data_IF_122480501703
#
_entry.id   IF_122480501703
#
_cell.length_a   1.000
_cell.length_b   1.000
_cell.length_c   1.000
_cell.angle_alpha   90.00
_cell.angle_beta   90.00
_cell.angle_gamma   90.00
#
_symmetry.space_group_name_H-M   'P 1'
#
loop_
_entity.id
_entity.type
_entity.pdbx_description
1 polymer ?
#
# COMPACT_ATOMS: atom_id res chain seq x y z
N UNK A 1 -5.61 32.02 -30.92
CA UNK A 1 -5.70 31.31 -29.65
C UNK A 1 -6.54 30.05 -29.61
N UNK A 2 -5.49 29.23 -29.59
CA UNK A 2 -5.66 27.51 -29.79
C UNK A 2 -5.11 27.18 -28.20
N UNK A 3 -6.29 26.50 -27.51
CA UNK A 3 -5.80 25.79 -26.08
C UNK A 3 -4.61 24.22 -26.77
N UNK A 4 -3.56 24.34 -26.36
CA UNK A 4 -3.10 23.06 -26.34
C UNK A 4 -3.81 22.07 -25.68
N UNK A 5 -3.98 20.65 -26.42
CA UNK A 5 -4.55 19.20 -26.64
C UNK A 5 -3.79 18.69 -25.54
N UNK A 6 -3.15 18.68 -24.28
CA UNK A 6 -2.85 16.95 -23.75
C UNK A 6 -2.90 16.29 -24.47
N UNK A 7 -2.61 15.66 -25.05
CA UNK A 7 -2.31 14.20 -25.07
C UNK A 7 -2.22 13.28 -24.34
N UNK A 8 -2.68 12.88 -23.44
CA UNK A 8 -1.95 11.67 -22.72
C UNK A 8 -1.65 9.93 -23.80
N UNK A 9 -0.51 10.31 -23.86
CA UNK A 9 0.17 9.16 -24.98
C UNK A 9 0.47 7.98 -23.86
N UNK A 10 -0.19 6.92 -23.77
CA UNK A 10 0.14 5.96 -23.43
C UNK A 10 2.10 5.28 -24.24
N UNK A 11 2.85 5.78 -23.24
CA UNK A 11 4.31 5.21 -22.94
C UNK A 11 4.59 5.42 -22.10
N UNK A 12 5.16 3.73 -21.40
CA UNK A 12 5.70 2.79 -22.41
C UNK A 12 6.05 1.58 -22.06
N UNK A 13 5.86 0.19 -22.62
CA UNK A 13 5.90 -0.71 -21.64
C UNK A 13 6.92 -1.24 -22.56
N UNK A 14 8.01 -1.17 -21.01
CA UNK A 14 9.08 -1.65 -21.22
C UNK A 14 9.35 -3.08 -21.47
N UNK A 15 9.20 -3.75 -22.06
CA UNK A 15 9.44 -5.04 -22.73
C UNK A 15 10.76 -5.94 -22.04
N UNK A 16 10.54 -6.30 -21.04
CA UNK A 16 12.00 -7.18 -20.47
C UNK A 16 11.46 -8.71 -21.06
N UNK A 17 12.62 -9.01 -21.51
CA UNK A 17 12.48 -10.87 -21.42
C UNK A 17 12.29 -11.63 -20.46
N UNK A 18 10.95 -12.17 -20.70
CA UNK A 18 10.46 -13.26 -19.61
C UNK A 18 8.86 -12.46 -19.41
N UNK A 19 7.98 -13.49 -19.83
CA UNK A 19 6.79 -13.46 -20.02
C UNK A 19 6.27 -13.05 -18.77
N UNK A 20 6.40 -11.77 -18.16
CA UNK A 20 5.69 -11.06 -16.83
C UNK A 20 4.34 -10.65 -17.82
N UNK A 21 3.03 -10.87 -17.39
CA UNK A 21 1.93 -10.25 -17.85
C UNK A 21 2.12 -9.20 -17.10
N UNK A 22 2.05 -7.97 -17.66
CA UNK A 22 1.92 -6.55 -17.48
C UNK A 22 0.63 -6.21 -16.74
N UNK A 23 0.70 -6.16 -15.23
CA UNK A 23 0.06 -6.14 -14.23
C UNK A 23 0.03 -4.60 -14.42
N UNK A 24 -1.47 -3.68 -14.29
CA UNK A 24 -1.80 -2.66 -13.78
C UNK A 24 -1.40 -2.32 -12.28
N UNK A 25 -1.71 -1.33 -11.96
CA UNK A 25 -1.29 -1.04 -10.57
C UNK A 25 -2.90 -1.35 -9.98
N UNK A 26 -4.04 -0.96 -10.41
CA UNK A 26 -5.21 -1.89 -9.85
C UNK A 26 -4.89 -3.16 -9.69
N UNK A 27 -4.49 -3.86 -10.85
CA UNK A 27 -4.42 -5.57 -10.87
C UNK A 27 -3.30 -5.94 -9.69
N UNK A 28 -2.61 -5.44 -9.76
CA UNK A 28 -1.52 -5.40 -8.48
C UNK A 28 -1.83 -5.54 -6.74
N UNK A 29 -3.04 -4.96 -6.71
CA UNK A 29 -3.82 -4.55 -5.06
C UNK A 29 -5.08 -5.09 -5.52
N UNK A 30 -5.50 -6.18 -6.57
CA UNK A 30 -6.82 -6.69 -6.49
C UNK A 30 -7.23 -7.93 -5.58
N UNK A 31 -6.35 -8.06 -4.94
CA UNK A 31 -6.29 -9.35 -3.86
C UNK A 31 -5.96 -8.97 -2.85
N UNK A 32 -5.53 -7.90 -2.02
CA UNK A 32 -5.10 -7.11 -0.54
C UNK A 32 -6.29 -6.12 -0.47
N UNK A 33 -6.29 -6.12 0.88
CA UNK A 33 -6.87 -4.64 0.82
C UNK A 33 -6.22 -3.92 1.48
N UNK A 34 -6.38 -2.67 0.88
CA UNK A 34 -5.83 -1.05 1.63
C UNK A 34 -5.39 -1.02 2.33
N UNK A 35 -6.33 -1.25 3.61
CA UNK A 35 -6.51 -1.33 5.19
C UNK A 35 -7.09 -2.35 5.63
N UNK A 36 -7.12 -2.28 6.97
CA UNK A 36 -7.48 -3.05 7.96
C UNK A 36 -8.34 -2.33 8.79
N UNK A 37 -9.77 -2.62 9.24
CA UNK A 37 -10.53 -1.83 10.62
C UNK A 37 -10.16 -2.76 11.62
N UNK A 38 -9.79 -2.40 12.57
CA UNK A 38 -10.54 -3.26 14.06
C UNK A 38 -11.11 -2.61 14.29
N UNK A 39 -12.15 -2.94 15.09
CA UNK A 39 -12.92 -2.02 15.93
C UNK A 39 -13.91 -3.23 17.22
N UNK A 40 -14.38 -2.92 18.24
CA UNK A 40 -14.67 -3.43 19.41
C UNK A 40 -16.25 -2.94 19.25
N UNK A 41 -16.96 -3.51 19.88
CA UNK A 41 -18.92 -3.62 19.46
C UNK A 41 -19.44 -2.06 20.10
N UNK A 42 -18.14 -1.73 21.13
CA UNK A 42 -18.59 -0.08 21.69
C UNK A 42 -17.34 0.64 21.55
N UNK A 43 -17.10 2.07 21.10
CA UNK A 43 -16.34 2.44 21.05
C UNK A 43 -16.25 3.48 22.97
N UNK A 44 -15.51 3.53 23.69
CA UNK A 44 -15.64 3.82 25.45
C UNK A 44 -14.36 5.12 25.27
N UNK A 45 -13.68 5.62 24.58
CA UNK A 45 -12.66 6.08 25.19
C UNK A 45 -12.69 7.45 23.46
N UNK A 46 -12.72 8.76 23.81
CA UNK A 46 -12.27 9.74 22.16
C UNK A 46 -10.99 9.42 21.64
N UNK A 47 -10.54 8.06 21.90
CA UNK A 47 -9.09 8.30 20.62
C UNK A 47 -9.51 6.96 19.33
N UNK A 48 -8.90 7.24 18.35
CA UNK A 48 -8.66 6.22 17.23
C UNK A 48 -7.36 6.33 16.95
N UNK A 49 -6.88 5.10 16.58
CA UNK A 49 -5.30 4.55 16.30
C UNK A 49 -5.29 4.35 14.87
N UNK A 50 -4.25 4.66 14.40
CA UNK A 50 -3.97 4.71 12.88
C UNK A 50 -2.49 4.02 12.80
N UNK A 51 -2.08 2.91 11.89
CA UNK A 51 -0.94 2.85 11.66
C UNK A 51 -1.05 2.79 10.49
N UNK A 52 -0.59 3.85 9.70
CA UNK A 52 -0.28 4.38 7.69
C UNK A 52 0.97 3.72 7.34
N UNK A 53 1.82 3.22 8.29
CA UNK A 53 3.25 2.72 7.85
C UNK A 53 3.54 1.02 8.27
N UNK A 54 2.84 0.74 8.63
CA UNK A 54 3.49 -1.08 9.31
C UNK A 54 2.48 -1.65 8.17
N UNK A 55 2.41 -1.31 6.78
CA UNK A 55 2.12 -2.00 5.65
C UNK A 55 3.20 -2.36 5.18
N UNK A 56 3.16 -3.99 4.86
CA UNK A 56 4.45 -5.00 4.29
C UNK A 56 4.16 -5.47 2.87
N UNK A 57 2.59 -4.76 2.16
CA UNK A 57 2.33 -5.57 0.71
C UNK A 57 3.10 -4.68 -0.32
N UNK A 58 4.04 -5.30 -1.30
CA UNK A 58 4.89 -4.96 -2.05
C UNK A 58 5.08 -5.76 -3.41
N UNK A 59 3.62 -5.35 -4.43
CA UNK A 59 3.72 -6.18 -5.83
C UNK A 59 5.16 -6.37 -6.17
N UNK A 60 4.77 -7.55 -7.12
CA UNK A 60 6.21 -7.44 -7.71
C UNK A 60 7.14 -6.69 -8.90
N UNK A 61 6.00 -6.02 -9.60
CA UNK A 61 5.90 -5.00 -10.23
C UNK A 61 6.99 -3.73 -9.97
N UNK A 62 6.02 -3.36 -8.44
CA UNK A 62 6.58 -2.44 -7.96
C UNK A 62 8.03 -2.75 -7.16
N UNK A 63 8.64 -3.89 -6.86
CA UNK A 63 9.67 -4.35 -6.40
C UNK A 63 10.57 -3.78 -7.75
N UNK A 64 10.20 -4.68 -8.80
CA UNK A 64 11.15 -4.54 -9.91
C UNK A 64 11.59 -2.78 -10.60
N UNK A 65 10.56 -2.02 -10.51
CA UNK A 65 10.89 -0.48 -10.55
C UNK A 65 11.50 0.25 -9.37
N UNK A 66 11.22 0.10 -8.51
CA UNK A 66 12.08 0.49 -6.75
C UNK A 66 13.29 1.07 -6.30
N UNK A 67 13.72 -0.70 -7.55
CA UNK A 67 15.74 -1.19 -7.90
C UNK A 67 16.27 -1.16 -6.45
N UNK A 68 15.20 -1.32 -5.21
CA UNK A 68 15.16 -2.00 -3.75
C UNK A 68 15.41 -3.22 -3.80
N UNK A 69 16.73 -4.09 -2.74
CA UNK A 69 16.57 -5.23 -2.53
C UNK A 69 15.19 -5.33 -1.34
N UNK A 70 14.93 -6.85 -1.03
CA UNK A 70 14.14 -6.97 0.21
C UNK A 70 14.33 -6.04 1.36
N UNK A 71 15.03 -5.98 1.54
CA UNK A 71 15.77 -5.63 2.63
C UNK A 71 15.78 -4.01 3.15
N UNK A 72 16.28 -3.51 1.77
CA UNK A 72 16.22 -2.02 1.98
C UNK A 72 14.48 -1.23 1.71
N UNK A 73 14.19 -1.89 1.05
CA UNK A 73 13.03 -1.46 1.30
C UNK A 73 11.69 -1.67 2.23
N UNK A 74 12.30 -2.45 3.19
CA UNK A 74 11.29 -2.62 4.68
C UNK A 74 11.94 -1.56 5.62
N UNK A 75 13.09 -1.12 5.22
CA UNK A 75 13.25 0.14 6.07
C UNK A 75 12.20 1.59 6.22
N UNK A 76 11.71 1.18 5.07
CA UNK A 76 10.47 2.41 5.10
C UNK A 76 9.24 2.13 5.89
N UNK A 77 9.42 0.99 6.39
CA UNK A 77 8.52 0.34 7.20
C UNK A 77 8.35 1.16 8.34
N UNK A 78 7.24 1.44 9.18
CA UNK A 78 7.13 1.45 10.84
C UNK A 78 6.48 0.05 11.28
N UNK A 79 7.56 -0.63 11.66
CA UNK A 79 7.44 -2.65 11.69
C UNK A 79 6.55 -2.19 12.93
N UNK A 80 5.51 -3.20 12.64
CA UNK A 80 4.81 -3.97 13.90
C UNK A 80 4.42 -2.78 14.83
N UNK A 81 4.32 -1.21 14.32
CA UNK A 81 2.90 -0.51 14.89
C UNK A 81 1.82 -0.57 14.86
N UNK A 82 1.54 -1.45 14.11
CA UNK A 82 -0.48 -2.29 14.28
C UNK A 82 -0.33 -2.91 14.81
N UNK A 83 0.65 -3.85 15.48
CA UNK A 83 0.83 -4.58 16.70
C UNK A 83 0.66 -4.43 17.93
N UNK A 84 1.74 -3.12 17.97
CA UNK A 84 2.15 -2.40 19.21
C UNK A 84 0.34 -1.72 19.60
N UNK A 85 -0.73 -1.36 19.10
CA UNK A 85 -1.80 -0.46 19.42
C UNK A 85 -2.66 -1.64 19.36
N UNK A 86 -2.25 -2.88 18.93
CA UNK A 86 -3.27 -4.60 18.53
C UNK A 86 -4.34 -4.32 19.80
N UNK A 87 -4.16 -3.97 21.19
CA UNK A 87 -4.65 -3.76 22.21
C UNK A 87 -6.13 -2.69 22.75
N UNK A 88 -5.57 -1.80 21.95
CA UNK A 88 -6.20 -0.59 21.91
C UNK A 88 -8.00 -0.77 21.86
N UNK A 89 -8.42 -2.08 21.08
CA UNK A 89 -9.12 -2.02 20.58
C UNK A 89 -10.04 -2.96 21.78
N UNK A 90 -9.45 -3.40 22.59
CA UNK A 90 -10.33 -4.35 23.71
C UNK A 90 -10.48 -3.29 24.97
N UNK A 91 -9.68 -1.85 24.74
CA UNK A 91 -9.59 -0.90 25.48
C UNK A 91 -10.78 0.08 25.24
N UNK A 92 -11.55 -0.49 24.14
CA UNK A 92 -12.57 0.91 23.31
C UNK A 92 -12.21 2.07 22.60
N UNK A 93 -10.79 1.84 21.93
CA UNK A 93 -10.30 2.69 21.30
C UNK A 93 -9.85 2.24 20.23
N UNK A 94 -10.64 2.62 18.79
CA UNK A 94 -10.61 1.89 17.62
C UNK A 94 -9.44 2.39 16.92
#
# INVERSE_FOLDING_TARGET
MRPGRWHLSNHDALVFPGSFKLKTAAEDFSVVSPFEIRSGAEQRVPFLFNSPHSGRHYPDRFLAMARLDRNAIRRSEDCFVDELFGGAVALGAP
#
